data_IF_753698174071
#
_entry.id   IF_753698174071
#
_cell.length_a   1.000
_cell.length_b   1.000
_cell.length_c   1.000
_cell.angle_alpha   90.00
_cell.angle_beta   90.00
_cell.angle_gamma   90.00
#
_symmetry.space_group_name_H-M   'P 1'
#
loop_
_entity.id
_entity.type
_entity.pdbx_description
1 polymer ?
2 non-polymer ?
3 non-polymer ?
4 non-polymer ?
5 water ?
#
# COMPACT_ATOMS: atom_id res chain seq x y z
N UNK A 42 12.23 -3.33 -15.00
CA UNK A 42 12.15 -2.30 -13.91
C UNK A 42 11.17 -1.13 -14.25
N UNK A 43 10.36 -0.73 -13.25
CA UNK A 43 9.50 0.48 -13.26
C UNK A 43 10.17 1.61 -12.47
N UNK A 44 10.06 2.86 -12.87
CA UNK A 44 10.67 3.95 -12.12
C UNK A 44 9.77 4.33 -10.95
N UNK A 45 10.40 4.53 -9.80
CA UNK A 45 9.79 4.93 -8.56
C UNK A 45 10.13 6.41 -8.26
N UNK A 46 9.17 7.26 -7.87
CA UNK A 46 7.74 6.95 -7.61
C UNK A 46 6.98 6.65 -8.87
N UNK A 47 6.04 5.70 -8.76
CA UNK A 47 5.25 5.19 -9.86
C UNK A 47 3.80 5.43 -9.58
N UNK A 48 3.05 5.83 -10.62
CA UNK A 48 1.61 5.98 -10.53
C UNK A 48 0.90 4.92 -11.34
N UNK A 49 0.06 4.11 -10.73
CA UNK A 49 -0.75 3.12 -11.37
C UNK A 49 -2.17 3.66 -11.41
N UNK A 50 -2.73 4.01 -12.60
CA UNK A 50 -4.14 4.40 -12.64
C UNK A 50 -5.02 3.22 -12.30
N UNK A 51 -6.13 3.49 -11.58
CA UNK A 51 -7.17 2.55 -11.23
C UNK A 51 -8.45 3.03 -11.87
N UNK A 52 -8.70 2.63 -13.16
CA UNK A 52 -9.78 3.29 -13.91
C UNK A 52 -11.14 3.01 -13.30
N UNK A 53 -11.89 4.11 -13.04
CA UNK A 53 -13.15 3.96 -12.37
C UNK A 53 -13.07 3.55 -10.90
N UNK A 54 -11.91 3.75 -10.31
CA UNK A 54 -11.72 3.49 -8.89
C UNK A 54 -11.67 2.01 -8.57
N UNK A 55 -11.89 1.75 -7.27
CA UNK A 55 -11.81 0.38 -6.81
C UNK A 55 -13.22 -0.14 -6.42
N UNK A 56 -13.32 -1.43 -6.18
CA UNK A 56 -14.59 -2.11 -5.96
C UNK A 56 -14.28 -3.41 -5.22
N UNK A 57 -15.21 -3.91 -4.38
CA UNK A 57 -14.92 -5.19 -3.71
C UNK A 57 -14.58 -6.31 -4.71
N UNK A 58 -13.64 -7.14 -4.31
CA UNK A 58 -13.13 -8.30 -5.05
C UNK A 58 -12.10 -7.88 -6.14
N UNK A 59 -11.69 -6.62 -6.15
CA UNK A 59 -10.52 -6.16 -6.93
C UNK A 59 -9.24 -6.36 -6.13
N UNK A 60 -8.30 -7.04 -6.77
CA UNK A 60 -7.01 -7.43 -6.15
C UNK A 60 -5.90 -6.68 -6.85
N UNK A 61 -5.13 -5.88 -6.11
CA UNK A 61 -4.00 -5.13 -6.64
C UNK A 61 -2.73 -5.79 -6.17
N UNK A 62 -1.82 -6.12 -7.12
CA UNK A 62 -0.57 -6.85 -6.83
C UNK A 62 0.61 -5.94 -7.19
N UNK A 63 1.52 -5.82 -6.24
CA UNK A 63 2.76 -5.06 -6.42
C UNK A 63 3.94 -5.99 -6.17
N UNK A 64 4.84 -6.08 -7.17
CA UNK A 64 6.06 -6.92 -7.04
C UNK A 64 7.26 -6.03 -7.13
N UNK A 65 8.24 -6.28 -6.27
CA UNK A 65 9.50 -5.58 -6.33
C UNK A 65 10.50 -6.23 -5.43
N UNK A 66 11.57 -5.50 -5.22
CA UNK A 66 12.64 -5.94 -4.32
C UNK A 66 13.00 -4.82 -3.39
N UNK A 67 13.07 -5.12 -2.08
CA UNK A 67 13.45 -4.08 -1.14
C UNK A 67 14.92 -3.73 -1.31
N UNK A 68 15.27 -2.46 -1.32
CA UNK A 68 16.65 -2.07 -1.45
C UNK A 68 17.45 -2.50 -0.19
N UNK A 69 18.77 -2.71 -0.34
CA UNK A 69 19.54 -3.12 0.82
C UNK A 69 19.49 -1.99 1.86
N UNK A 70 19.56 -2.23 3.14
CA UNK A 70 19.36 -0.83 3.91
C UNK A 70 18.19 0.28 3.46
N UNK A 71 17.09 -0.20 2.95
CA UNK A 71 15.84 0.54 2.95
C UNK A 71 15.49 1.18 4.32
N UNK A 72 14.87 2.33 4.17
CA UNK A 72 14.31 3.03 5.29
C UNK A 72 12.77 3.09 5.28
N UNK A 73 12.18 3.22 4.11
CA UNK A 73 10.70 3.38 4.04
C UNK A 73 10.17 2.95 2.69
N UNK A 74 8.89 2.52 2.70
CA UNK A 74 8.12 2.24 1.49
C UNK A 74 6.76 2.85 1.68
N UNK A 75 6.10 3.30 0.63
CA UNK A 75 4.71 3.71 0.75
C UNK A 75 3.86 3.31 -0.47
N UNK A 76 2.64 2.84 -0.15
CA UNK A 76 1.57 2.74 -1.12
C UNK A 76 0.53 3.73 -0.78
N UNK A 77 0.08 4.53 -1.73
CA UNK A 77 -0.96 5.57 -1.54
C UNK A 77 -2.11 5.35 -2.49
N UNK A 78 -3.22 4.81 -2.00
CA UNK A 78 -4.44 4.70 -2.79
C UNK A 78 -5.13 6.03 -2.71
N UNK A 79 -5.22 6.79 -3.79
CA UNK A 79 -5.64 8.15 -3.79
C UNK A 79 -7.00 8.38 -4.41
N UNK A 80 -7.78 9.29 -3.79
CA UNK A 80 -9.01 9.86 -4.33
C UNK A 80 -8.69 11.34 -4.58
N UNK A 81 -8.32 11.66 -5.81
CA UNK A 81 -7.77 12.99 -6.05
C UNK A 81 -6.55 13.22 -5.17
N UNK A 82 -6.51 14.36 -4.47
CA UNK A 82 -5.41 14.62 -3.51
C UNK A 82 -5.58 13.86 -2.21
N UNK A 83 -6.75 13.31 -1.89
CA UNK A 83 -6.88 12.59 -0.67
C UNK A 83 -6.24 11.22 -0.77
N UNK A 84 -5.75 10.72 0.35
CA UNK A 84 -5.20 9.37 0.42
C UNK A 84 -6.19 8.48 1.17
N UNK A 85 -6.94 7.68 0.45
CA UNK A 85 -7.87 6.79 1.11
C UNK A 85 -7.15 5.77 1.99
N UNK A 86 -6.01 5.26 1.51
CA UNK A 86 -5.27 4.21 2.24
C UNK A 86 -3.80 4.40 1.92
N UNK A 87 -3.08 4.78 2.98
CA UNK A 87 -1.62 4.90 3.00
C UNK A 87 -1.07 3.71 3.76
N UNK A 88 -0.22 2.91 3.14
CA UNK A 88 0.40 1.72 3.68
C UNK A 88 1.88 1.96 3.67
N UNK A 89 2.47 2.09 4.86
CA UNK A 89 3.83 2.64 4.99
C UNK A 89 4.73 1.83 5.92
N UNK A 90 5.44 0.81 5.40
CA UNK A 90 6.51 0.15 6.12
C UNK A 90 7.64 1.16 6.45
N UNK A 91 8.02 1.17 7.73
CA UNK A 91 9.14 1.96 8.22
C UNK A 91 10.16 0.97 8.83
N UNK A 92 11.38 0.96 8.31
CA UNK A 92 12.39 0.02 8.69
C UNK A 92 13.22 0.43 9.93
N UNK A 93 13.13 1.69 10.31
CA UNK A 93 13.91 2.17 11.45
C UNK A 93 13.26 3.36 12.08
N UNK A 94 12.17 3.12 12.79
CA UNK A 94 11.53 4.13 13.59
C UNK A 94 11.86 3.79 15.06
N UNK A 95 12.75 4.57 15.65
CA UNK A 95 13.24 4.29 16.97
C UNK A 95 13.75 2.85 17.12
N UNK A 96 14.51 2.45 16.11
CA UNK A 96 15.12 1.13 16.09
C UNK A 96 14.14 -0.03 16.10
N UNK A 97 12.96 0.23 15.57
CA UNK A 97 11.99 -0.83 15.37
C UNK A 97 11.44 -0.73 13.94
N UNK A 98 10.96 -1.86 13.46
CA UNK A 98 10.31 -1.92 12.15
C UNK A 98 8.81 -1.96 12.41
N UNK A 99 8.08 -1.09 11.71
CA UNK A 99 6.64 -0.99 11.92
C UNK A 99 5.95 -0.69 10.60
N UNK A 100 4.71 -1.17 10.51
CA UNK A 100 3.84 -0.78 9.41
C UNK A 100 2.86 0.27 9.88
N UNK A 101 2.87 1.46 9.27
CA UNK A 101 1.94 2.55 9.61
C UNK A 101 0.90 2.71 8.49
N UNK A 102 -0.38 2.69 8.84
CA UNK A 102 -1.43 2.95 7.88
C UNK A 102 -2.24 4.16 8.29
N UNK A 103 -2.74 4.90 7.34
CA UNK A 103 -3.50 6.11 7.64
C UNK A 103 -4.29 6.59 6.41
N UNK A 104 -5.04 7.67 6.57
CA UNK A 104 -5.84 8.33 5.55
C UNK A 104 -5.51 9.82 5.64
N UNK A 105 -5.42 10.45 4.49
CA UNK A 105 -5.15 11.89 4.41
C UNK A 105 -6.34 12.53 3.74
N UNK A 106 -6.96 13.52 4.45
CA UNK A 106 -8.14 14.21 3.97
C UNK A 106 -7.88 15.70 4.00
N UNK A 107 -8.07 16.39 2.87
CA UNK A 107 -7.79 17.84 2.84
C UNK A 107 -6.42 18.12 3.36
N UNK A 108 -5.44 17.30 3.01
CA UNK A 108 -4.05 17.50 3.42
C UNK A 108 -3.77 17.24 4.89
N UNK A 109 -4.70 16.62 5.64
CA UNK A 109 -4.54 16.31 7.04
C UNK A 109 -4.52 14.80 7.25
N UNK A 110 -3.44 14.31 7.87
CA UNK A 110 -3.38 12.91 8.29
C UNK A 110 -4.35 12.65 9.45
N UNK A 111 -4.94 11.46 9.50
CA UNK A 111 -5.81 11.08 10.55
C UNK A 111 -5.13 10.23 11.62
N UNK A 112 -5.88 9.34 12.25
CA UNK A 112 -5.32 8.45 13.27
C UNK A 112 -4.51 7.33 12.63
N UNK A 113 -3.29 7.14 13.01
CA UNK A 113 -2.52 6.00 12.54
C UNK A 113 -2.97 4.67 13.05
N UNK A 114 -2.89 3.66 12.22
CA UNK A 114 -3.08 2.25 12.62
C UNK A 114 -1.72 1.59 12.45
N UNK A 115 -1.19 1.03 13.51
CA UNK A 115 0.16 0.44 13.54
C UNK A 115 0.20 -1.07 13.77
N UNK A 116 1.09 -1.75 13.04
CA UNK A 116 1.25 -3.24 13.03
C UNK A 116 2.78 -3.48 13.22
N UNK A 117 3.19 -4.19 14.28
CA UNK A 117 4.61 -4.63 14.46
C UNK A 117 4.99 -5.86 13.70
N UNK A 118 4.00 -6.67 13.29
CA UNK A 118 4.36 -7.78 12.41
C UNK A 118 4.85 -7.16 11.09
N UNK A 119 6.04 -7.54 10.70
CA UNK A 119 6.77 -6.82 9.67
C UNK A 119 7.40 -7.84 8.72
N UNK A 120 6.76 -8.08 7.57
CA UNK A 120 7.21 -9.22 6.74
C UNK A 120 8.27 -8.90 5.75
N UNK A 121 8.68 -7.63 5.61
CA UNK A 121 9.67 -7.25 4.63
C UNK A 121 11.07 -7.45 5.18
N UNK A 122 12.02 -7.68 4.26
CA UNK A 122 13.43 -7.83 4.60
C UNK A 122 14.22 -7.09 3.60
N UNK A 123 15.15 -6.26 4.05
CA UNK A 123 16.06 -5.56 3.15
C UNK A 123 16.75 -6.48 2.15
N UNK A 124 16.76 -6.08 0.88
CA UNK A 124 17.44 -6.88 -0.15
C UNK A 124 16.60 -7.96 -0.76
N UNK A 125 15.36 -8.20 -0.29
CA UNK A 125 14.60 -9.38 -0.74
C UNK A 125 13.44 -9.00 -1.68
N UNK A 126 13.10 -9.91 -2.59
CA UNK A 126 11.90 -9.72 -3.43
C UNK A 126 10.63 -9.91 -2.61
N UNK A 127 9.65 -9.09 -2.87
CA UNK A 127 8.39 -9.10 -2.15
C UNK A 127 7.20 -9.07 -3.15
N UNK A 128 6.05 -9.46 -2.61
CA UNK A 128 4.74 -9.30 -3.27
C UNK A 128 3.79 -8.72 -2.22
N UNK A 129 3.22 -7.56 -2.57
CA UNK A 129 2.12 -7.01 -1.76
C UNK A 129 0.86 -7.19 -2.53
N UNK A 130 -0.13 -7.83 -1.89
CA UNK A 130 -1.46 -7.94 -2.49
C UNK A 130 -2.47 -7.17 -1.62
N UNK A 131 -3.19 -6.25 -2.23
CA UNK A 131 -4.22 -5.49 -1.57
C UNK A 131 -5.55 -5.91 -2.19
N UNK A 132 -6.41 -6.54 -1.39
CA UNK A 132 -7.70 -7.00 -1.82
C UNK A 132 -8.74 -6.06 -1.25
N UNK A 133 -9.52 -5.45 -2.11
CA UNK A 133 -10.61 -4.57 -1.70
C UNK A 133 -11.78 -5.41 -1.29
N UNK A 134 -12.25 -5.26 -0.05
CA UNK A 134 -13.44 -5.94 0.44
C UNK A 134 -14.50 -4.90 0.78
N UNK A 135 -15.74 -5.35 1.12
CA UNK A 135 -16.81 -4.37 1.31
C UNK A 135 -16.56 -3.35 2.39
N UNK A 136 -15.92 -3.76 3.51
CA UNK A 136 -15.73 -2.86 4.63
C UNK A 136 -14.25 -2.47 4.86
N UNK A 137 -13.30 -3.10 4.16
CA UNK A 137 -11.89 -2.87 4.45
C UNK A 137 -11.05 -3.20 3.23
N UNK A 138 -9.80 -2.69 3.25
CA UNK A 138 -8.72 -3.25 2.45
C UNK A 138 -8.08 -4.38 3.25
N UNK A 139 -7.79 -5.49 2.61
CA UNK A 139 -7.04 -6.56 3.23
C UNK A 139 -5.68 -6.68 2.55
N UNK A 140 -4.59 -6.72 3.31
CA UNK A 140 -3.26 -6.77 2.75
C UNK A 140 -2.59 -8.10 3.14
N UNK A 141 -2.00 -8.77 2.15
CA UNK A 141 -1.16 -9.94 2.34
C UNK A 141 0.18 -9.66 1.71
N UNK A 142 1.25 -10.10 2.39
CA UNK A 142 2.62 -9.95 1.88
C UNK A 142 3.22 -11.30 1.73
N UNK A 143 3.73 -11.59 0.56
CA UNK A 143 4.34 -12.89 0.32
C UNK A 143 3.39 -14.03 0.74
N UNK A 144 2.13 -13.85 0.36
CA UNK A 144 1.07 -14.84 0.54
C UNK A 144 0.66 -15.07 1.99
N UNK A 145 1.04 -14.22 2.91
CA UNK A 145 0.61 -14.32 4.32
C UNK A 145 -0.17 -13.06 4.67
N UNK A 146 -1.37 -13.27 5.21
CA UNK A 146 -2.18 -12.16 5.69
C UNK A 146 -1.39 -11.28 6.64
N UNK A 147 -1.49 -9.98 6.44
CA UNK A 147 -0.79 -8.97 7.27
C UNK A 147 -1.76 -8.12 8.07
N UNK A 148 -2.72 -7.48 7.43
CA UNK A 148 -3.59 -6.52 8.15
C UNK A 148 -4.85 -6.24 7.35
N UNK A 149 -5.83 -5.67 8.02
CA UNK A 149 -7.01 -5.08 7.36
C UNK A 149 -7.09 -3.62 7.78
N UNK A 150 -7.65 -2.81 6.92
CA UNK A 150 -7.82 -1.37 7.18
C UNK A 150 -9.21 -0.93 6.74
N UNK A 151 -10.05 -0.58 7.73
CA UNK A 151 -11.46 -0.25 7.44
C UNK A 151 -11.54 0.97 6.52
N UNK A 152 -12.56 0.96 5.66
CA UNK A 152 -12.74 2.10 4.75
C UNK A 152 -13.14 3.37 5.50
N UNK A 153 -12.35 4.40 5.40
CA UNK A 153 -12.67 5.74 5.87
C UNK A 153 -13.23 6.60 4.75
N UNK A 154 -12.60 6.51 3.60
CA UNK A 154 -13.10 7.09 2.34
C UNK A 154 -14.05 6.10 1.72
N UNK A 155 -15.30 6.51 1.49
CA UNK A 155 -16.37 5.59 1.14
C UNK A 155 -16.73 5.62 -0.35
N UNK A 156 -16.25 6.64 -1.09
CA UNK A 156 -16.48 6.72 -2.52
C UNK A 156 -15.43 5.89 -3.24
N UNK A 157 -15.60 4.55 -3.16
CA UNK A 157 -14.57 3.61 -3.65
C UNK A 157 -14.26 3.84 -5.12
N UNK A 158 -15.29 4.12 -5.88
CA UNK A 158 -15.18 4.27 -7.34
C UNK A 158 -14.50 5.60 -7.74
N UNK A 159 -14.04 6.35 -6.75
CA UNK A 159 -13.24 7.57 -6.98
C UNK A 159 -11.81 7.42 -6.53
N UNK A 160 -11.43 6.24 -5.99
CA UNK A 160 -10.03 5.99 -5.57
C UNK A 160 -9.33 5.46 -6.83
N UNK A 161 -8.87 6.41 -7.65
CA UNK A 161 -8.50 6.11 -9.04
C UNK A 161 -7.03 6.14 -9.30
N UNK A 162 -6.19 6.14 -8.28
CA UNK A 162 -4.74 6.09 -8.52
C UNK A 162 -4.10 5.35 -7.38
N UNK A 163 -3.06 4.57 -7.65
CA UNK A 163 -2.16 4.01 -6.65
C UNK A 163 -0.80 4.59 -6.89
N UNK A 164 -0.25 5.31 -5.89
CA UNK A 164 1.14 5.74 -5.92
C UNK A 164 2.02 4.79 -5.18
N UNK A 165 3.20 4.50 -5.72
CA UNK A 165 4.15 3.59 -5.10
C UNK A 165 5.47 4.32 -4.99
N UNK A 166 6.01 4.45 -3.78
CA UNK A 166 7.19 5.20 -3.53
C UNK A 166 8.08 4.49 -2.50
N UNK A 167 9.34 5.00 -2.45
CA UNK A 167 10.26 4.58 -1.43
C UNK A 167 11.36 3.64 -1.90
N UNK A 168 11.91 2.84 -0.94
CA UNK A 168 13.22 2.25 -1.11
C UNK A 168 13.11 0.83 -1.66
N UNK A 169 12.59 0.77 -2.89
CA UNK A 169 12.36 -0.47 -3.59
C UNK A 169 12.85 -0.34 -5.06
N UNK A 170 13.14 -1.48 -5.67
CA UNK A 170 13.18 -1.65 -7.10
C UNK A 170 11.84 -2.26 -7.46
N UNK A 171 11.04 -1.56 -8.24
CA UNK A 171 9.69 -1.98 -8.58
C UNK A 171 9.71 -2.75 -9.91
N UNK A 172 9.07 -3.91 -9.94
CA UNK A 172 8.98 -4.73 -11.11
C UNK A 172 7.61 -4.75 -11.77
N UNK A 173 6.53 -4.78 -10.99
CA UNK A 173 5.19 -4.87 -11.58
C UNK A 173 4.17 -4.28 -10.64
N UNK A 174 3.14 -3.67 -11.23
CA UNK A 174 1.99 -3.20 -10.45
C UNK A 174 0.76 -3.40 -11.33
N UNK A 175 -0.22 -4.18 -10.90
CA UNK A 175 -1.34 -4.54 -11.75
C UNK A 175 -2.54 -4.91 -10.88
N UNK A 176 -3.67 -5.15 -11.53
CA UNK A 176 -4.87 -5.52 -10.81
C UNK A 176 -5.65 -6.56 -11.60
N UNK A 177 -6.54 -7.28 -10.90
CA UNK A 177 -7.46 -8.22 -11.48
C UNK A 177 -8.67 -8.35 -10.58
N UNK A 178 -9.75 -9.00 -11.06
CA UNK A 178 -10.90 -9.35 -10.22
C UNK A 178 -10.78 -10.81 -9.77
N UNK A 179 -11.07 -11.15 -8.51
CA UNK A 179 -11.05 -12.54 -8.04
C UNK A 179 -12.47 -13.13 -8.10
X LIG B 1 7.83 7.44 6.73
X LIG C 1 2.86 9.51 6.65
X LIG C 1 7.57 6.95 1.85
X LIG C 1 6.80 7.65 2.78
X LIG C 1 6.56 8.98 2.55
X LIG C 1 5.73 9.69 3.48
X LIG C 1 8.10 7.54 0.74
X LIG C 1 7.80 8.87 0.52
X LIG C 1 7.03 9.61 1.45
X LIG C 1 7.58 13.18 8.02
X LIG C 1 3.86 10.64 6.38
X LIG C 1 8.21 9.39 -0.59
X LIG C 1 8.90 6.85 -0.10
X LIG C 1 7.90 5.63 2.11
X LIG C 1 5.39 9.45 4.77
X LIG C 1 5.08 10.84 3.09
X LIG C 1 4.37 11.29 4.09
X LIG C 1 4.56 10.43 5.13
X LIG C 1 3.52 8.28 6.73
X LIG C 1 2.16 9.82 7.94
X LIG C 1 1.13 8.71 8.30
X LIG C 1 0.40 9.06 9.46
X LIG C 1 4.81 10.76 7.52
X LIG C 1 5.63 11.92 7.29
X LIG C 1 6.82 11.85 8.11
X LIG C 1 7.22 14.07 7.38
X LIG C 1 8.70 13.26 8.71
X LIG C 1 4.04 10.90 8.87
X LIG C 1 3.07 9.89 9.02
X LIG C 1 3.33 12.64 8.98
X LIG C 1 2.60 12.46 10.57
X LIG C 1 1.33 12.02 10.73
X LIG C 1 0.80 11.84 11.98
X LIG C 1 -0.83 11.22 12.15
X LIG C 1 1.55 12.09 13.15
X LIG C 1 0.88 11.89 14.70
X LIG C 1 2.87 12.52 13.03
X LIG C 1 3.42 12.72 11.74
X LIG C 1 2.11 9.51 5.85
X LIG C 1 6.41 7.13 3.66
X LIG C 1 6.83 10.67 1.27
X LIG C 1 3.31 11.58 6.28
X LIG C 1 5.70 8.65 5.43
X LIG C 1 2.94 7.59 7.13
X LIG C 1 1.63 10.77 7.83
X LIG C 1 1.66 7.81 8.60
X LIG C 1 0.51 8.44 7.45
X LIG C 1 -0.01 9.94 9.28
X LIG C 1 5.41 9.85 7.58
X LIG C 1 7.49 11.05 7.78
X LIG C 1 6.62 11.66 9.16
X LIG C 1 8.91 12.41 9.20
X LIG C 1 4.70 10.73 9.72
X LIG C 1 0.71 11.83 9.86
X LIG C 1 3.45 12.69 13.93
X LIG C 1 4.45 13.07 11.64
X LIG D 1 -16.38 10.60 -11.86
#
# INVERSE_FOLDING_TARGET
GAPAPGVYPGPPSGPGAYPSSGQPSATGAYPATGHMGAPAGPLIVPYNLPLPGGVVPRMLITILGTVKPNANRIALDFQRGNDVAFHFNPRFNENNRRVIVCNTKLDNNWGREERQSVFPFESGKPFKIQVLVEPDHFKVAVNDAHLLQYNHRVKKLNEISKLGISGDIDLTSASYTMI
CL CL
QB2 C13 C18 C17 C16 C15 C19 C20 C21 C11 C12 F2 F1 F C14 N1 N2 N O5 C1 C O C9 O2 C10 O4 O3 C2 O1 S C3 C8 C7 CL1 C6 CL C5 C4 H4 H16 H17 H3 H15 H14 H H7 H6 H5 H2 H11 H12 H13 H1 H10 H9 H8
NA NA
#
